data_IF_075989295669
#
_entry.id   IF_075989295669
#
_cell.length_a   1.000
_cell.length_b   1.000
_cell.length_c   1.000
_cell.angle_alpha   90.00
_cell.angle_beta   90.00
_cell.angle_gamma   90.00
#
_symmetry.space_group_name_H-M   'P 1'
#
loop_
_entity.id
_entity.type
_entity.pdbx_description
1 polymer ?
#
# COMPACT_ATOMS: atom_id res chain seq x y z
N UNK A 1 10.71 37.40 2.99
CA UNK A 1 8.97 37.37 2.94
C UNK A 1 9.27 35.67 3.07
N UNK A 2 8.72 35.10 4.12
CA UNK A 2 8.16 33.58 4.35
C UNK A 2 6.93 33.54 3.68
N UNK A 3 6.47 32.72 2.40
CA UNK A 3 5.48 32.96 1.70
C UNK A 3 4.51 31.75 2.66
N UNK A 4 3.50 32.09 3.24
CA UNK A 4 2.49 31.25 4.21
C UNK A 4 2.15 30.22 3.37
N UNK A 5 2.46 29.23 2.72
CA UNK A 5 1.92 28.10 1.91
C UNK A 5 1.17 27.31 3.07
N UNK A 6 0.15 26.89 2.73
CA UNK A 6 -0.71 26.46 3.58
C UNK A 6 0.00 24.51 3.61
N UNK A 7 0.29 23.96 4.92
CA UNK A 7 0.42 23.24 5.06
C UNK A 7 -0.41 21.52 4.49
N UNK A 8 0.14 21.09 3.89
CA UNK A 8 -0.61 20.07 3.30
C UNK A 8 -1.03 18.55 3.92
N UNK A 9 -0.62 19.05 5.21
CA UNK A 9 -0.87 17.77 6.64
C UNK A 9 -1.77 18.71 7.39
N UNK A 10 -3.17 17.61 7.50
CA UNK A 10 -4.52 17.94 8.09
C UNK A 10 -4.15 17.72 9.20
N UNK A 11 -3.95 18.52 10.57
CA UNK A 11 -3.92 18.07 11.57
C UNK A 11 -5.37 17.24 12.51
N UNK A 12 -4.94 16.18 13.08
CA UNK A 12 -6.07 15.69 13.68
C UNK A 12 -5.92 15.79 14.83
N UNK A 13 -7.50 16.52 15.47
CA UNK A 13 -7.56 16.54 16.80
C UNK A 13 -7.29 15.55 17.44
N UNK A 14 -6.55 15.91 18.95
CA UNK A 14 -5.91 14.84 19.60
C UNK A 14 -6.62 13.92 20.55
N UNK A 15 -7.98 14.39 20.77
CA UNK A 15 -9.12 13.68 21.30
C UNK A 15 -9.56 13.19 20.58
N UNK A 16 -9.53 12.90 18.99
CA UNK A 16 -10.21 11.84 18.01
C UNK A 16 -10.06 10.57 17.80
N UNK A 17 -11.31 9.77 18.22
CA UNK A 17 -11.26 8.11 18.21
C UNK A 17 -9.95 7.62 16.91
N UNK A 18 -10.02 8.57 15.79
CA UNK A 18 -9.08 7.93 15.17
C UNK A 18 -7.62 8.32 15.39
N UNK A 19 -7.66 9.18 16.45
CA UNK A 19 -6.02 9.61 16.20
C UNK A 19 -5.70 9.00 17.85
N UNK A 20 -6.47 8.65 18.69
CA UNK A 20 -6.40 7.19 19.64
C UNK A 20 -6.26 5.57 18.70
N UNK A 21 -6.89 5.61 18.14
CA UNK A 21 -6.62 4.55 16.97
C UNK A 21 -5.37 4.13 16.51
N UNK A 22 -4.86 5.00 15.73
CA UNK A 22 -3.33 5.28 15.41
C UNK A 22 -2.37 5.36 16.50
N UNK A 23 -2.64 5.92 17.29
CA UNK A 23 -1.45 6.33 18.75
C UNK A 23 -1.75 4.51 18.97
N UNK A 24 -2.58 3.61 19.12
CA UNK A 24 -2.49 2.46 19.90
C UNK A 24 -1.61 1.62 19.15
N UNK A 25 -1.46 1.56 17.76
CA UNK A 25 -0.99 0.44 16.90
C UNK A 25 0.52 1.38 16.48
N UNK A 26 0.88 2.80 16.59
CA UNK A 26 1.84 3.14 16.37
C UNK A 26 3.12 2.29 17.20
N UNK A 27 4.52 2.05 16.47
CA UNK A 27 5.40 1.54 17.26
C UNK A 27 6.04 2.84 17.57
N UNK A 28 7.07 2.80 18.51
CA UNK A 28 7.76 4.13 19.12
C UNK A 28 9.22 4.33 17.99
N UNK A 29 9.69 3.45 17.02
CA UNK A 29 10.33 2.94 15.79
C UNK A 29 9.47 3.95 14.44
N UNK A 30 8.28 3.21 14.20
CA UNK A 30 7.82 3.67 12.98
C UNK A 30 6.41 4.22 13.06
N UNK A 31 6.89 5.38 13.26
CA UNK A 31 5.87 7.09 13.21
C UNK A 31 4.91 7.17 11.79
N UNK A 32 4.34 6.15 11.67
CA UNK A 32 3.47 6.79 10.34
C UNK A 32 2.80 5.35 10.26
N UNK A 33 1.32 5.49 8.96
CA UNK A 33 0.91 4.65 8.35
C UNK A 33 0.55 5.04 7.27
N UNK A 34 0.04 4.07 6.35
CA UNK A 34 -0.65 4.53 5.06
C UNK A 34 -1.60 3.44 4.85
N UNK A 35 -3.31 4.51 4.82
CA UNK A 35 -4.35 3.96 4.68
C UNK A 35 -4.56 4.11 3.37
N UNK A 36 -5.77 2.97 2.98
CA UNK A 36 -6.32 2.76 1.39
C UNK A 36 -7.82 2.04 1.55
N UNK A 37 -8.73 2.57 0.96
CA UNK A 37 -9.87 1.49 1.17
C UNK A 37 -9.48 0.80 -0.31
N UNK A 38 -9.15 -0.15 -0.57
CA UNK A 38 -9.43 -1.11 -1.27
C UNK A 38 -10.92 -1.65 -1.97
N UNK A 39 -10.90 -0.78 -3.82
CA UNK A 39 -12.00 -0.77 -4.11
C UNK A 39 -12.02 -1.53 -5.36
N UNK A 40 -11.02 -2.53 -5.97
CA UNK A 40 -10.67 -3.42 -6.94
C UNK A 40 -11.67 -4.47 -7.03
N UNK A 41 -11.74 -4.98 -8.11
CA UNK A 41 -13.42 -5.97 -8.46
C UNK A 41 -12.83 -7.53 -7.04
N UNK A 42 -13.70 -8.28 -6.93
CA UNK A 42 -13.90 -9.20 -6.01
C UNK A 42 -13.05 -10.35 -6.94
N UNK A 43 -13.47 -10.07 -7.92
CA UNK A 43 -12.47 -11.21 -8.88
C UNK A 43 -10.68 -10.97 -8.87
N UNK A 44 -10.48 -10.11 -9.19
CA UNK A 44 -8.73 -9.58 -8.80
C UNK A 44 -8.35 -10.01 -7.18
N UNK A 45 -9.50 -9.87 -6.16
CA UNK A 45 -9.27 -9.93 -4.86
C UNK A 45 -8.98 -10.99 -4.02
N UNK A 46 -10.05 -12.45 -4.83
CA UNK A 46 -10.01 -13.72 -4.91
C UNK A 46 -8.76 -14.44 -5.95
N UNK A 47 -8.34 -13.57 -6.87
CA UNK A 47 -7.01 -14.10 -7.85
C UNK A 47 -5.82 -13.86 -7.01
N UNK A 48 -5.77 -13.00 -6.51
CA UNK A 48 -4.55 -12.07 -5.80
C UNK A 48 -4.08 -12.97 -4.34
N UNK A 49 -5.43 -13.15 -3.87
CA UNK A 49 -5.52 -14.48 -2.46
C UNK A 49 -5.21 -15.56 -3.04
N UNK A 50 -5.78 -15.91 -4.20
CA UNK A 50 -5.23 -17.49 -4.40
C UNK A 50 -3.85 -17.75 -4.86
N UNK A 51 -3.19 -16.82 -5.86
CA UNK A 51 -1.92 -16.76 -5.79
C UNK A 51 -1.22 -16.75 -4.51
N UNK A 52 -1.30 -15.64 -3.60
CA UNK A 52 -0.76 -15.39 -2.12
C UNK A 52 -0.61 -16.88 -1.64
N UNK A 53 -1.89 -17.52 -1.32
CA UNK A 53 -1.80 -18.89 -0.60
C UNK A 53 -1.06 -19.91 -1.75
N UNK A 54 -1.19 -19.78 -2.93
CA UNK A 54 -0.35 -21.13 -3.44
C UNK A 54 0.77 -20.89 -3.39
N UNK A 55 1.52 -19.96 -3.43
CA UNK A 55 2.61 -18.99 -2.97
C UNK A 55 3.60 -19.44 -1.74
N UNK A 56 2.28 -19.33 -0.42
CA UNK A 56 2.80 -19.51 1.07
C UNK A 56 2.84 -21.21 0.85
N UNK A 57 1.66 -22.16 0.50
CA UNK A 57 1.63 -23.82 0.99
C UNK A 57 2.49 -24.38 -0.24
N UNK A 58 3.20 -23.36 -1.28
CA UNK A 58 4.43 -24.01 -1.84
C UNK A 58 5.85 -23.73 -0.98
N UNK A 59 5.74 -22.89 -0.33
CA UNK A 59 6.95 -22.51 0.62
C UNK A 59 7.02 -23.54 1.70
N UNK A 60 5.88 -23.77 2.14
CA UNK A 60 5.71 -24.54 3.47
C UNK A 60 6.23 -26.54 3.00
N UNK A 61 5.27 -26.72 1.90
CA UNK A 61 6.03 -28.02 1.50
C UNK A 61 7.65 -27.78 0.68
N UNK A 62 7.92 -26.91 -0.01
CA UNK A 62 9.37 -26.69 -0.01
C UNK A 62 10.54 -26.97 1.40
N UNK A 63 9.70 -25.99 2.41
CA UNK A 63 10.60 -26.18 3.21
C UNK A 63 10.32 -27.45 4.54
N UNK A 64 9.41 -28.21 4.18
CA UNK A 64 9.46 -29.67 4.50
C UNK A 64 9.97 -30.75 3.96
N UNK A 65 10.01 -30.35 2.61
CA UNK A 65 10.83 -31.16 2.12
C UNK A 65 12.45 -31.13 2.16
N UNK A 66 12.62 -30.11 1.55
CA UNK A 66 14.58 -29.56 2.19
C UNK A 66 14.60 -30.35 3.57
N UNK A 67 13.51 -29.80 4.37
CA UNK A 67 14.39 -30.49 6.04
C UNK A 67 14.45 -31.84 6.23
N UNK A 68 13.05 -32.29 5.52
CA UNK A 68 13.48 -33.97 5.41
C UNK A 68 14.43 -34.66 4.68
N UNK A 69 14.90 -33.70 3.44
CA UNK A 69 15.98 -34.12 2.87
C UNK A 69 17.19 -34.30 3.82
N UNK A 70 17.41 -33.10 4.18
CA UNK A 70 18.25 -32.87 5.51
C UNK A 70 18.32 -34.15 6.72
N UNK A 71 17.44 -34.02 7.02
CA UNK A 71 17.17 -35.22 8.02
C UNK A 71 17.81 -36.53 7.30
N UNK A 72 17.13 -36.81 6.57
CA UNK A 72 17.68 -38.41 5.63
C UNK A 72 18.92 -38.49 5.42
N UNK A 73 19.59 -37.29 4.32
CA UNK A 73 21.17 -37.31 4.28
C UNK A 73 21.91 -37.57 5.65
N UNK A 74 21.45 -36.82 6.85
CA UNK A 74 22.13 -36.65 7.94
C UNK A 74 22.49 -38.03 8.66
N UNK A 75 21.17 -38.73 8.50
CA UNK A 75 21.18 -40.23 8.96
C UNK A 75 21.86 -41.70 8.23
N UNK A 76 21.88 -40.98 6.75
CA UNK A 76 22.48 -42.18 6.01
C UNK A 76 24.22 -41.81 5.89
N UNK A 77 24.56 -40.59 6.45
CA UNK A 77 26.17 -40.26 5.75
C UNK A 77 26.97 -41.13 6.52
N UNK A 78 27.87 -42.11 5.96
CA UNK A 78 29.01 -42.44 5.86
C UNK A 78 30.36 -41.74 6.69
N UNK A 79 30.06 -40.63 7.24
CA UNK A 79 30.82 -39.68 8.10
C UNK A 79 31.62 -40.35 9.23
N UNK A 80 32.70 -40.20 9.81
CA UNK A 80 33.16 -40.52 10.71
C UNK A 80 32.31 -39.45 12.17
N UNK A 81 32.24 -40.46 13.35
CA UNK A 81 30.85 -39.70 14.17
C UNK A 81 31.80 -38.17 14.41
N UNK A 82 32.45 -37.60 14.66
CA UNK A 82 33.31 -36.59 15.21
C UNK A 82 33.07 -35.37 14.70
N UNK A 83 32.95 -35.38 13.22
CA UNK A 83 33.21 -35.05 12.06
C UNK A 83 31.48 -34.50 11.65
N UNK A 84 30.54 -35.69 11.68
CA UNK A 84 29.45 -35.92 11.33
C UNK A 84 28.62 -35.45 12.26
N UNK A 85 29.18 -34.93 13.73
CA UNK A 85 28.55 -34.03 14.74
C UNK A 85 28.67 -32.36 14.46
N UNK A 86 29.89 -32.22 14.03
CA UNK A 86 30.42 -31.09 14.22
C UNK A 86 29.35 -30.17 12.84
N UNK A 87 29.69 -30.96 11.49
CA UNK A 87 29.05 -30.69 10.42
C UNK A 87 27.41 -30.36 10.72
N UNK A 88 26.42 -31.00 10.97
CA UNK A 88 25.26 -31.69 11.27
C UNK A 88 24.77 -30.69 12.36
N UNK A 89 25.36 -30.56 13.22
CA UNK A 89 24.76 -29.05 14.08
C UNK A 89 25.44 -27.59 13.64
N UNK A 90 26.18 -27.19 12.80
CA UNK A 90 26.46 -26.12 12.21
C UNK A 90 25.84 -26.18 10.98
N UNK A 91 25.31 -26.61 9.87
CA UNK A 91 24.88 -26.98 9.11
C UNK A 91 22.88 -26.77 9.31
N UNK A 92 23.06 -27.58 10.54
CA UNK A 92 20.90 -27.68 11.12
C UNK A 92 20.72 -26.31 11.71
N UNK A 93 21.98 -25.69 12.36
CA UNK A 93 21.68 -24.62 13.14
C UNK A 93 21.50 -23.05 11.92
N UNK A 94 21.87 -23.29 10.20
CA UNK A 94 22.33 -22.36 9.16
C UNK A 94 20.84 -22.67 8.79
N UNK A 95 19.84 -23.94 8.67
CA UNK A 95 19.14 -24.00 7.33
C UNK A 95 17.93 -23.72 8.91
N UNK A 96 17.55 -24.24 10.19
CA UNK A 96 16.97 -23.97 10.86
C UNK A 96 16.29 -22.31 11.08
N UNK A 97 17.88 -22.14 11.44
CA UNK A 97 17.62 -20.05 11.26
C UNK A 97 16.68 -19.37 10.18
N UNK A 98 17.42 -20.35 8.57
CA UNK A 98 16.90 -19.92 7.45
C UNK A 98 15.14 -20.36 7.20
N UNK A 99 14.83 -20.98 7.31
CA UNK A 99 13.47 -21.82 8.25
C UNK A 99 12.39 -20.65 8.74
N UNK A 100 13.12 -20.55 10.03
CA UNK A 100 12.70 -19.65 10.57
C UNK A 100 12.26 -18.00 10.41
N UNK A 101 13.49 -17.82 9.46
CA UNK A 101 13.52 -16.56 8.74
C UNK A 101 12.27 -16.62 7.84
N UNK A 102 12.39 -17.28 7.13
CA UNK A 102 11.25 -17.60 5.89
C UNK A 102 9.95 -17.47 6.62
N UNK A 103 9.70 -18.86 7.21
CA UNK A 103 8.31 -18.84 7.82
C UNK A 103 7.62 -17.46 8.05
N UNK A 104 8.57 -17.02 9.46
CA UNK A 104 8.23 -15.77 10.04
C UNK A 104 8.10 -14.61 9.40
N UNK A 105 9.01 -14.62 7.99
CA UNK A 105 8.55 -13.04 7.56
C UNK A 105 6.84 -13.36 6.44
N UNK A 106 6.81 -14.75 5.90
CA UNK A 106 5.90 -14.74 4.94
C UNK A 106 4.93 -15.93 5.33
N UNK A 107 4.42 -17.00 5.81
CA UNK A 107 3.61 -17.63 5.72
C UNK A 107 3.06 -17.22 7.11
N UNK A 108 3.35 -16.60 8.45
CA UNK A 108 2.62 -16.29 9.31
C UNK A 108 1.94 -15.26 9.26
N UNK A 109 2.46 -14.17 9.06
CA UNK A 109 1.90 -13.36 8.66
C UNK A 109 0.33 -13.54 7.67
N UNK A 110 0.71 -14.23 6.26
CA UNK A 110 -0.30 -14.39 5.72
C UNK A 110 -1.38 -15.51 6.45
N UNK A 111 -1.30 -16.42 6.95
CA UNK A 111 -2.44 -17.48 7.56
C UNK A 111 -3.01 -16.53 8.73
N UNK A 112 -2.10 -16.34 9.57
CA UNK A 112 -2.85 -15.44 10.67
C UNK A 112 -3.58 -13.83 10.10
N UNK A 113 -2.59 -13.23 9.76
CA UNK A 113 -3.51 -12.11 9.09
C UNK A 113 -4.49 -12.39 8.00
N UNK A 114 -4.01 -12.34 6.63
CA UNK A 114 -4.96 -12.41 5.43
C UNK A 114 -5.97 -13.65 5.34
N UNK A 115 -5.37 -15.04 5.77
CA UNK A 115 -6.22 -15.77 5.95
C UNK A 115 -7.36 -15.76 7.33
N UNK A 116 -6.81 -15.66 8.01
CA UNK A 116 -8.03 -15.11 9.09
C UNK A 116 -8.71 -13.96 8.76
N UNK A 117 -8.59 -12.86 7.86
CA UNK A 117 -9.58 -11.88 7.98
C UNK A 117 -10.58 -11.95 6.60
N UNK A 118 -9.99 -13.23 5.52
CA UNK A 118 -10.78 -13.71 4.91
C UNK A 118 -12.31 -14.82 5.57
N UNK A 119 -11.44 -15.36 6.64
CA UNK A 119 -12.56 -16.16 7.50
C UNK A 119 -13.78 -15.63 8.17
N UNK A 120 -13.57 -14.30 8.93
CA UNK A 120 -14.13 -13.29 9.58
C UNK A 120 -14.94 -12.80 8.75
N UNK A 121 -14.29 -12.05 7.80
CA UNK A 121 -15.11 -11.02 6.91
C UNK A 121 -15.14 -11.26 5.51
N UNK A 122 -14.49 -12.29 5.19
CA UNK A 122 -15.08 -12.69 3.56
C UNK A 122 -13.73 -11.85 2.56
N UNK A 123 -14.43 -12.03 1.24
CA UNK A 123 -14.45 -10.63 0.15
C UNK A 123 -15.25 -9.35 0.29
N UNK A 124 -15.05 -8.00 0.18
CA UNK A 124 -15.56 -7.22 0.55
C UNK A 124 -15.14 -6.12 -0.51
N UNK A 125 -16.18 -5.38 -1.24
CA UNK A 125 -16.43 -4.73 -2.22
C UNK A 125 -15.76 -3.99 -1.89
N UNK A 126 -15.27 -3.21 -0.78
CA UNK A 126 -14.71 -2.08 -0.20
C UNK A 126 -13.54 -2.71 1.18
N UNK A 127 -12.34 -2.56 0.87
CA UNK A 127 -11.66 -3.40 2.56
C UNK A 127 -10.34 -2.41 2.80
N UNK A 128 -11.04 -2.11 4.09
CA UNK A 128 -9.70 -1.00 4.22
C UNK A 128 -8.04 -1.96 4.73
N UNK A 129 -7.13 -1.39 4.17
CA UNK A 129 -5.68 -1.48 4.44
C UNK A 129 -5.28 -0.74 4.85
N UNK A 130 -4.43 -1.18 5.72
CA UNK A 130 -3.50 -0.44 6.67
C UNK A 130 -2.15 -1.37 6.68
N UNK A 131 -1.32 0.09 6.35
CA UNK A 131 0.04 -0.60 5.98
C UNK A 131 1.13 -0.03 6.76
N UNK A 132 2.05 -0.42 7.45
CA UNK A 132 3.23 0.08 8.19
C UNK A 132 4.51 0.08 7.58
N UNK A 133 4.85 1.68 7.26
CA UNK A 133 6.50 2.01 6.71
C UNK A 133 7.43 0.85 7.37
N UNK A 134 8.51 0.59 6.58
CA UNK A 134 9.52 -0.40 6.90
C UNK A 134 10.28 0.17 8.28
N UNK A 135 11.11 -0.33 9.22
CA UNK A 135 11.49 -0.10 10.40
C UNK A 135 12.89 0.47 10.10
N UNK A 136 13.42 0.44 8.89
CA UNK A 136 14.44 1.47 8.69
C UNK A 136 13.74 2.52 8.55
N UNK A 137 13.76 3.40 9.00
CA UNK A 137 12.98 4.87 9.59
C UNK A 137 12.90 5.60 7.79
N UNK A 138 11.95 5.97 7.60
CA UNK A 138 11.86 7.02 6.54
C UNK A 138 12.37 8.44 7.23
N UNK A 139 13.90 8.65 7.02
CA UNK A 139 14.36 9.77 7.03
C UNK A 139 14.25 10.42 6.14
N UNK A 140 12.97 10.96 6.06
CA UNK A 140 12.36 11.80 4.74
C UNK A 140 12.54 13.47 5.39
N UNK A 141 12.89 13.38 6.65
CA UNK A 141 13.51 14.82 6.84
C UNK A 141 14.94 15.21 6.43
N UNK A 142 15.07 15.14 5.01
CA UNK A 142 16.10 15.99 4.80
C UNK A 142 15.89 17.51 4.79
N UNK A 143 16.40 17.84 5.26
CA UNK A 143 16.13 19.90 5.71
C UNK A 143 16.16 20.59 4.20
N UNK A 144 16.99 19.62 3.37
CA UNK A 144 17.39 20.76 1.83
C UNK A 144 16.44 20.07 1.22
N UNK A 145 15.11 19.48 1.27
CA UNK A 145 14.27 19.14 0.34
C UNK A 145 12.55 20.00 0.00
N UNK A 146 12.48 20.49 -0.44
CA UNK A 146 11.42 21.37 -1.22
C UNK A 146 9.86 20.82 -0.85
N UNK A 147 9.15 21.49 0.16
CA UNK A 147 7.55 21.00 0.35
C UNK A 147 7.26 19.83 -0.90
N UNK A 148 6.91 20.42 -2.15
CA UNK A 148 7.00 19.72 -3.05
C UNK A 148 7.54 18.32 -3.62
N UNK A 149 8.90 18.61 -3.86
CA UNK A 149 9.97 16.88 -3.84
C UNK A 149 9.51 16.38 -2.53
N UNK A 150 9.15 16.48 -1.67
CA UNK A 150 8.97 15.62 -0.32
C UNK A 150 7.80 14.63 -0.23
N UNK A 151 6.78 15.74 -1.32
CA UNK A 151 5.61 15.07 -1.75
C UNK A 151 5.33 14.37 -2.58
N UNK A 152 5.94 14.64 -3.60
CA UNK A 152 5.85 13.72 -4.76
C UNK A 152 6.69 12.12 -3.98
N UNK A 153 7.70 12.39 -3.78
CA UNK A 153 8.49 11.53 -3.01
C UNK A 153 7.14 10.86 -1.96
N UNK A 154 6.45 10.86 -0.94
CA UNK A 154 5.15 10.50 -0.40
C UNK A 154 4.40 9.56 -1.25
N UNK A 155 4.23 10.45 -2.04
CA UNK A 155 3.35 9.90 -3.49
C UNK A 155 3.70 8.31 -4.17
N UNK A 156 4.85 8.74 -4.63
CA UNK A 156 5.54 7.69 -5.40
C UNK A 156 5.44 6.44 -4.39
N UNK A 157 6.02 6.79 -2.88
CA UNK A 157 6.14 5.67 -1.72
C UNK A 157 4.61 4.97 -1.66
N UNK A 158 3.71 5.45 -1.15
CA UNK A 158 2.13 5.20 -0.79
C UNK A 158 1.63 4.49 -2.12
N UNK A 159 2.01 4.84 -3.35
CA UNK A 159 1.59 4.51 -4.56
C UNK A 159 2.19 3.05 -5.12
N UNK A 160 2.82 2.94 -4.88
CA UNK A 160 4.36 1.63 -5.21
C UNK A 160 3.50 0.58 -3.59
N UNK A 161 3.49 1.20 -2.63
CA UNK A 161 2.94 0.78 -0.89
C UNK A 161 1.63 0.08 -1.09
N UNK A 162 0.81 0.81 -2.15
CA UNK A 162 -0.60 0.42 -2.07
C UNK A 162 -1.14 -0.15 -3.70
N UNK A 163 -0.10 -0.52 -4.93
CA UNK A 163 0.15 -1.26 -5.99
C UNK A 163 0.19 -2.71 -5.79
N UNK A 164 -1.87 -3.39 -5.96
CA UNK A 164 -1.85 -5.08 -5.86
C UNK A 164 -0.74 -6.14 -6.50
N UNK A 165 -0.43 -5.45 -7.94
CA UNK A 165 -0.09 -6.20 -8.75
C UNK A 165 1.64 -5.92 -8.48
N UNK A 166 2.00 -4.90 -7.98
CA UNK A 166 3.68 -4.66 -7.21
C UNK A 166 3.70 -5.89 -6.24
N UNK A 167 2.81 -6.09 -5.21
CA UNK A 167 3.04 -6.92 -4.30
C UNK A 167 3.16 -7.91 -4.35
N UNK A 168 2.64 -8.52 -5.27
CA UNK A 168 2.37 -10.71 -5.61
C UNK A 168 2.72 -10.79 -6.69
N UNK A 169 2.95 -9.50 -7.83
CA UNK A 169 4.06 -10.04 -9.08
C UNK A 169 5.51 -10.13 -8.85
N UNK A 170 6.34 -9.29 -7.50
CA UNK A 170 7.46 -9.21 -7.57
C UNK A 170 7.77 -10.19 -6.15
N UNK A 171 8.33 -11.42 -6.13
CA UNK A 171 9.04 -11.49 -4.79
C UNK A 171 10.13 -10.74 -4.39
N UNK A 172 10.87 -9.99 -5.45
CA UNK A 172 12.10 -9.11 -4.44
C UNK A 172 11.25 -8.16 -3.81
N UNK A 173 9.58 -7.17 -4.31
CA UNK A 173 9.40 -6.28 -3.76
C UNK A 173 9.43 -7.19 -1.80
N UNK A 174 8.75 -8.49 -1.62
CA UNK A 174 8.40 -8.70 -0.84
C UNK A 174 10.05 -9.08 0.69
N UNK A 175 10.64 -8.96 -0.31
CA UNK A 175 12.15 -9.32 0.42
C UNK A 175 13.15 -7.40 0.16
N UNK A 176 12.41 -6.66 0.13
CA UNK A 176 13.02 -4.85 0.10
C UNK A 176 12.51 -4.57 1.33
N UNK A 177 13.83 -4.16 2.13
CA UNK A 177 13.68 -3.26 3.05
C UNK A 177 13.00 -2.05 3.54
N UNK A 178 12.28 -1.83 2.16
CA UNK A 178 11.84 -1.01 1.80
C UNK A 178 10.17 -1.01 1.67
N UNK A 179 9.87 -2.73 2.11
CA UNK A 179 8.45 -2.90 1.49
C UNK A 179 7.69 -2.24 3.12
N UNK A 180 6.08 -2.18 2.49
CA UNK A 180 5.05 -1.72 3.10
C UNK A 180 4.65 -3.07 3.68
N UNK A 181 4.53 -3.14 4.75
CA UNK A 181 3.86 -4.28 5.67
C UNK A 181 2.15 -4.06 6.03
N UNK A 182 1.27 -4.88 5.28
CA UNK A 182 -0.09 -4.77 6.04
C UNK A 182 -0.03 -5.32 7.42
N UNK A 183 -0.83 -4.23 8.55
CA UNK A 183 -0.93 -4.46 9.95
C UNK A 183 -2.17 -4.66 9.92
N UNK A 184 -2.18 -6.18 10.14
CA UNK A 184 -4.01 -6.79 10.04
C UNK A 184 -4.36 -6.57 11.74
N UNK A 185 -3.60 -6.31 12.67
CA UNK A 185 -4.24 -5.64 14.20
C UNK A 185 -5.07 -4.84 13.60
N UNK A 186 -4.74 -3.64 13.22
CA UNK A 186 -4.62 -2.59 12.99
C UNK A 186 -5.98 -2.74 11.77
N UNK A 187 -6.01 -3.40 10.95
CA UNK A 187 -7.26 -3.32 10.25
C UNK A 187 -8.19 -4.07 10.77
N UNK A 188 -8.20 -5.41 11.79
CA UNK A 188 -9.31 -5.82 12.83
C UNK A 188 -9.89 -4.79 13.66
N UNK A 189 -8.96 -3.75 14.52
CA UNK A 189 -9.22 -2.93 15.37
C UNK A 189 -10.49 -1.72 14.41
N UNK A 190 -9.76 -1.62 13.33
CA UNK A 190 -10.60 -0.51 12.32
C UNK A 190 -11.77 -0.80 11.99
N UNK A 191 -12.22 -1.75 11.36
CA UNK A 191 -13.22 -2.87 11.27
C UNK A 191 -14.21 -3.17 12.35
N UNK A 192 -13.68 -3.32 13.73
CA UNK A 192 -14.50 -3.74 15.14
C UNK A 192 -15.01 -1.91 15.07
N UNK A 193 -14.38 -1.11 15.47
CA UNK A 193 -14.40 0.30 15.45
C UNK A 193 -15.29 0.99 14.92
N UNK A 194 -15.54 0.64 13.33
CA UNK A 194 -15.91 1.48 12.14
C UNK A 194 -17.59 0.80 12.17
N UNK A 195 -17.82 -0.61 12.51
CA UNK A 195 -18.54 -1.18 13.01
C UNK A 195 -19.57 -0.83 14.47
N UNK A 196 -18.51 -0.24 15.78
CA UNK A 196 -19.15 0.51 16.57
C UNK A 196 -19.54 1.87 16.27
N UNK A 197 -19.36 2.95 14.82
CA UNK A 197 -19.90 3.55 14.45
C UNK A 197 -18.95 5.05 15.69
N UNK A 198 -17.53 4.24 15.35
CA UNK A 198 -16.79 5.59 16.39
C UNK A 198 -16.09 6.33 15.42
N UNK A 199 -15.85 6.03 14.13
CA UNK A 199 -15.26 6.45 13.05
C UNK A 199 -15.68 6.13 11.66
N UNK A 200 -15.49 6.92 10.35
CA UNK A 200 -16.39 6.03 9.29
C UNK A 200 -15.44 5.65 8.69
N UNK A 201 -15.83 4.86 7.38
CA UNK A 201 -14.47 4.08 6.22
C UNK A 201 -13.38 5.00 5.73
N UNK A 202 -14.37 6.24 5.30
CA UNK A 202 -13.83 7.49 4.35
C UNK A 202 -12.83 8.12 5.18
N UNK A 203 -13.20 8.26 6.66
CA UNK A 203 -11.69 8.39 7.02
C UNK A 203 -10.47 8.32 7.04
N UNK A 204 -10.47 6.40 6.58
CA UNK A 204 -9.70 6.07 5.94
C UNK A 204 -8.82 6.18 4.69
N UNK A 205 -9.68 6.65 3.87
CA UNK A 205 -9.15 6.88 2.80
C UNK A 205 -7.59 7.36 2.55
N UNK A 206 -7.47 6.84 1.11
CA UNK A 206 -6.30 6.89 0.84
C UNK A 206 -5.27 8.33 1.53
N UNK A 207 -4.55 7.63 2.44
CA UNK A 207 -3.94 9.05 3.30
C UNK A 207 -2.22 8.26 3.97
N UNK A 208 -1.44 9.08 4.23
CA UNK A 208 -0.13 8.88 4.70
C UNK A 208 -0.94 9.50 6.30
N UNK A 209 -0.62 9.10 7.30
CA UNK A 209 -0.64 9.67 8.77
C UNK A 209 1.10 9.42 9.00
N UNK A 210 0.98 10.43 9.73
CA UNK A 210 2.42 10.58 10.26
C UNK A 210 2.01 11.41 12.03
N UNK A 211 2.66 10.54 12.85
CA UNK A 211 3.09 11.18 14.08
C UNK A 211 3.82 12.31 14.61
N UNK A 212 3.41 13.75 14.95
CA UNK A 212 4.52 14.66 14.95
C UNK A 212 4.60 15.06 16.61
N UNK A 213 4.93 15.07 17.46
CA UNK A 213 5.06 15.29 18.58
C UNK A 213 3.74 15.03 19.45
N UNK A 214 3.33 14.02 19.48
CA UNK A 214 2.23 13.33 19.76
C UNK A 214 0.92 13.73 18.91
N UNK A 215 1.30 14.18 18.33
CA UNK A 215 0.05 15.02 17.11
C UNK A 215 0.05 14.17 15.92
N UNK A 216 -1.05 13.67 15.73
CA UNK A 216 -1.12 13.30 14.21
C UNK A 216 -1.64 13.76 13.42
N UNK A 217 -0.79 13.88 11.92
CA UNK A 217 -0.99 14.40 10.73
C UNK A 217 -1.13 13.47 10.15
N UNK A 218 -2.08 13.68 8.73
CA UNK A 218 -2.85 13.40 7.51
C UNK A 218 -2.58 14.21 6.35
N UNK A 219 -1.64 13.15 5.79
CA UNK A 219 -1.56 13.91 3.78
C UNK A 219 -2.27 13.11 3.14
N UNK A 220 -3.79 13.62 3.11
CA UNK A 220 -5.12 12.80 2.07
C UNK A 220 -3.97 13.00 0.98
N UNK A 221 -3.39 11.62 0.23
CA UNK A 221 -3.13 11.77 -1.04
C UNK A 221 -4.35 11.29 -1.86
N UNK A 222 -5.42 11.17 -1.82
CA UNK A 222 -6.12 11.13 -2.79
C UNK A 222 -6.73 12.94 -3.27
N UNK A 223 -6.35 13.74 -2.30
CA UNK A 223 -6.67 15.28 -3.04
C UNK A 223 -5.62 15.32 -3.55
N UNK A 224 -4.25 14.76 -3.34
CA UNK A 224 -2.75 15.35 -3.98
C UNK A 224 -3.36 15.13 -5.80
N UNK A 225 -4.40 13.83 -6.02
CA UNK A 225 -4.39 14.04 -7.11
C UNK A 225 -4.90 15.20 -8.06
N UNK A 226 -5.27 16.35 -7.42
CA UNK A 226 -6.00 17.47 -7.58
C UNK A 226 -5.18 18.30 -8.08
N UNK A 227 -3.80 18.58 -7.22
CA UNK A 227 -2.61 19.27 -7.42
C UNK A 227 -1.37 19.13 -8.34
N UNK A 228 -1.52 17.74 -8.27
CA UNK A 228 0.01 17.17 -9.19
C UNK A 228 -0.90 17.54 -10.62
N UNK A 229 -1.87 18.43 -11.01
CA UNK A 229 -2.20 18.94 -12.27
C UNK A 229 -1.37 19.63 -13.02
N UNK A 230 0.10 19.49 -12.99
CA UNK A 230 0.91 19.76 -14.27
C UNK A 230 0.56 19.24 -15.35
N UNK A 231 0.26 20.75 -15.83
CA UNK A 231 -0.24 20.71 -17.03
C UNK A 231 -0.16 19.61 -18.69
N UNK A 232 1.24 19.46 -17.98
CA UNK A 232 1.83 18.67 -18.68
C UNK A 232 1.65 16.76 -18.12
N UNK A 233 1.20 16.45 -17.03
CA UNK A 233 0.18 15.41 -16.90
C UNK A 233 -1.10 15.10 -17.44
N UNK A 234 -1.95 16.00 -17.34
CA UNK A 234 -2.97 16.30 -18.26
C UNK A 234 -2.48 16.41 -19.28
N UNK A 235 -1.91 17.17 -20.43
CA UNK A 235 -1.38 17.20 -21.47
C UNK A 235 -1.26 15.71 -22.09
N UNK A 236 -0.07 15.01 -21.51
CA UNK A 236 0.05 13.69 -21.59
C UNK A 236 -1.84 12.20 -21.46
N UNK A 237 -2.10 12.55 -20.39
CA UNK A 237 -3.08 12.17 -20.04
C UNK A 237 -3.93 12.15 -21.66
N UNK A 238 -4.57 13.65 -21.84
CA UNK A 238 -5.11 14.07 -23.05
C UNK A 238 -4.58 13.33 -24.40
N UNK A 239 -3.36 13.45 -24.16
CA UNK A 239 -2.86 12.54 -25.79
C UNK A 239 -2.71 11.49 -25.76
N UNK A 240 -2.86 10.75 -24.57
CA UNK A 240 -2.95 8.91 -24.28
C UNK A 240 -4.16 8.23 -24.62
N UNK A 241 -5.77 9.34 -23.98
CA UNK A 241 -6.91 9.02 -24.57
C UNK A 241 -7.28 9.57 -25.99
N UNK A 242 -6.28 10.34 -26.85
CA UNK A 242 -7.16 11.05 -27.73
C UNK A 242 -5.83 9.50 -28.81
N UNK A 243 -4.47 9.34 -28.07
CA UNK A 243 -4.28 8.29 -29.46
C UNK A 243 -4.52 6.77 -28.90
N UNK A 244 -5.34 6.88 -27.96
CA UNK A 244 -6.58 5.60 -27.91
C UNK A 244 -7.42 5.37 -28.74
N UNK A 245 -8.01 6.92 -29.27
CA UNK A 245 -9.33 6.77 -29.89
C UNK A 245 -10.61 6.96 -29.08
N UNK A 246 -10.39 7.17 -27.49
CA UNK A 246 -11.23 6.78 -26.30
C UNK A 246 -11.49 8.70 -26.33
N UNK A 247 -12.17 9.28 -27.03
CA UNK A 247 -12.34 10.85 -27.46
C UNK A 247 -13.83 11.17 -26.05
N UNK A 248 -14.50 10.18 -25.93
CA UNK A 248 -15.83 9.92 -24.78
C UNK A 248 -15.19 10.01 -23.44
N UNK A 249 -14.63 8.79 -22.91
CA UNK A 249 -13.67 9.38 -21.60
C UNK A 249 -13.39 10.59 -21.33
N UNK A 250 -12.07 11.44 -22.13
CA UNK A 250 -11.98 12.71 -22.31
C UNK A 250 -12.84 13.56 -21.86
N UNK A 251 -14.01 13.89 -23.36
CA UNK A 251 -14.96 14.57 -22.43
C UNK A 251 -15.56 14.76 -21.44
N UNK A 252 -15.84 13.38 -20.86
CA UNK A 252 -16.26 12.87 -19.65
C UNK A 252 -15.63 13.33 -18.49
N UNK A 253 -14.31 13.25 -18.70
CA UNK A 253 -13.59 13.67 -17.50
C UNK A 253 -12.94 15.33 -17.66
N UNK A 254 -12.86 15.99 -18.46
CA UNK A 254 -12.95 17.36 -18.82
C UNK A 254 -14.12 17.80 -18.16
N UNK A 255 -15.77 17.58 -18.37
CA UNK A 255 -16.86 17.91 -18.14
C UNK A 255 -16.25 17.60 -16.38
N UNK A 256 -15.99 16.84 -15.59
CA UNK A 256 -16.20 16.50 -14.30
C UNK A 256 -14.98 17.46 -13.47
N UNK A 257 -13.86 17.82 -14.64
CA UNK A 257 -13.30 18.79 -14.20
C UNK A 257 -13.51 20.53 -14.35
N UNK A 258 -14.38 20.58 -14.81
CA UNK A 258 -14.75 21.30 -15.08
C UNK A 258 -16.16 22.07 -14.44
N UNK A 259 -17.28 21.25 -13.75
CA UNK A 259 -18.26 21.25 -12.92
C UNK A 259 -17.46 21.79 -11.46
N UNK A 260 -16.21 21.52 -11.12
CA UNK A 260 -15.75 21.65 -10.09
C UNK A 260 -15.38 23.29 -10.06
N UNK A 261 -14.99 23.99 -10.97
CA UNK A 261 -14.72 25.65 -11.18
C UNK A 261 -15.76 26.83 -11.23
N UNK A 262 -17.12 26.03 -11.13
CA UNK A 262 -18.22 27.16 -11.95
C UNK A 262 -18.91 27.05 -10.20
N UNK A 263 -18.61 26.94 -8.94
CA UNK A 263 -18.67 27.53 -8.12
C UNK A 263 -18.02 28.88 -7.33
N UNK A 264 -18.06 30.28 -7.89
CA UNK A 264 -17.40 31.05 -7.75
C UNK A 264 -17.37 31.35 -6.32
N UNK A 265 -17.19 30.45 -5.08
CA UNK A 265 -16.45 30.52 -3.86
C UNK A 265 -15.27 30.26 -3.77
N UNK A 266 -14.30 30.80 -2.89
CA UNK A 266 -13.07 29.89 -2.34
C UNK A 266 -13.55 28.67 -2.24
N UNK A 267 -13.29 27.32 -2.81
CA UNK A 267 -14.02 26.25 -2.47
C UNK A 267 -12.94 25.56 -2.95
N UNK A 268 -12.46 24.31 -1.95
CA UNK A 268 -11.43 23.23 -1.83
C UNK A 268 -11.81 22.99 -3.19
N UNK A 269 -10.60 23.20 -4.52
CA UNK A 269 -11.22 22.14 -5.63
C UNK A 269 -10.90 20.53 -6.04
N UNK A 270 -11.46 20.08 -4.50
CA UNK A 270 -11.62 18.34 -4.99
C UNK A 270 -12.92 17.88 -5.70
N UNK A 271 -13.04 17.51 -6.47
CA UNK A 271 -14.25 16.53 -7.09
C UNK A 271 -14.40 16.14 -6.05
N UNK A 272 -16.05 16.22 -5.56
CA UNK A 272 -16.76 15.23 -4.48
C UNK A 272 -16.78 13.95 -5.00
N UNK A 273 -16.46 12.70 -3.82
CA UNK A 273 -16.01 11.39 -4.03
C UNK A 273 -16.68 10.83 -4.97
N UNK A 274 -18.27 10.97 -5.02
CA UNK A 274 -18.88 10.46 -5.72
C UNK A 274 -18.95 10.78 -7.53
N UNK A 275 -18.45 11.69 -7.51
CA UNK A 275 -18.00 12.49 -9.09
C UNK A 275 -16.44 11.57 -9.63
N UNK A 276 -15.95 11.59 -8.87
CA UNK A 276 -14.83 10.45 -9.07
C UNK A 276 -15.11 9.01 -9.05
N UNK A 277 -15.71 8.61 -8.47
CA UNK A 277 -16.30 7.57 -8.21
C UNK A 277 -17.05 6.83 -9.82
N UNK A 278 -17.86 8.17 -10.37
CA UNK A 278 -18.58 7.50 -11.59
C UNK A 278 -17.52 7.55 -12.78
N UNK A 279 -16.21 8.54 -12.13
CA UNK A 279 -15.34 8.32 -13.28
C UNK A 279 -15.05 7.31 -13.15
N UNK A 280 -14.71 6.53 -12.35
CA UNK A 280 -13.34 5.24 -12.48
C UNK A 280 -15.05 4.23 -13.18
N UNK A 281 -15.82 3.99 -12.53
CA UNK A 281 -17.31 3.33 -13.16
C UNK A 281 -16.76 3.29 -14.75
N UNK A 282 -16.93 4.55 -15.11
CA UNK A 282 -16.77 4.44 -16.87
C UNK A 282 -15.45 3.80 -17.12
N UNK A 283 -14.63 4.45 -17.02
CA UNK A 283 -13.15 4.32 -17.45
C UNK A 283 -13.82 2.32 -17.30
N UNK A 284 -13.51 1.73 -16.25
CA UNK A 284 -13.79 0.66 -16.30
C UNK A 284 -14.51 -0.17 -17.13
N UNK A 285 -15.71 0.84 -17.17
CA UNK A 285 -16.66 -0.33 -18.59
C UNK A 285 -16.14 -0.23 -19.80
N UNK A 286 -15.01 1.13 -20.19
CA UNK A 286 -14.36 0.76 -21.34
C UNK A 286 -13.01 -0.04 -21.61
N UNK A 287 -13.05 -0.77 -20.11
CA UNK A 287 -12.20 -1.78 -20.36
C UNK A 287 -10.84 -0.95 -20.05
N UNK A 288 -10.60 0.14 -19.24
CA UNK A 288 -9.20 0.85 -18.82
C UNK A 288 -9.50 1.17 -16.98
N UNK A 289 -8.26 0.57 -16.70
CA UNK A 289 -8.34 1.17 -14.90
C UNK A 289 -7.94 2.51 -15.13
N UNK A 290 -8.51 3.30 -14.87
CA UNK A 290 -8.46 4.88 -14.58
C UNK A 290 -6.92 4.85 -13.81
N UNK A 291 -6.86 4.69 -12.77
CA UNK A 291 -5.53 4.69 -11.69
C UNK A 291 -4.27 3.72 -12.75
N UNK A 292 -4.09 2.88 -13.32
CA UNK A 292 -3.30 2.54 -14.04
C UNK A 292 -2.87 3.48 -15.41
N UNK A 293 -3.77 3.75 -15.86
CA UNK A 293 -3.41 4.94 -16.80
C UNK A 293 -2.61 5.78 -16.67
N UNK A 294 -3.38 6.48 -15.46
CA UNK A 294 -3.29 7.71 -14.70
C UNK A 294 -1.16 7.70 -14.41
N UNK A 295 -1.22 6.49 -13.36
CA UNK A 295 0.16 5.93 -13.56
C UNK A 295 0.89 6.00 -14.33
N UNK A 296 0.91 5.36 -15.81
CA UNK A 296 1.72 4.89 -16.71
C UNK A 296 1.69 6.60 -17.08
N UNK A 297 1.14 7.68 -17.26
CA UNK A 297 1.52 8.90 -17.96
C UNK A 297 2.23 9.58 -16.93
N UNK A 298 1.86 9.33 -15.35
CA UNK A 298 3.32 10.15 -14.08
C UNK A 298 4.17 9.62 -14.39
N UNK A 299 4.36 8.40 -14.50
CA UNK A 299 6.15 7.68 -14.80
C UNK A 299 6.71 8.13 -15.93
N UNK A 300 6.13 8.02 -17.19
CA UNK A 300 6.09 9.13 -18.50
C UNK A 300 7.17 10.14 -18.53
N UNK A 301 5.97 11.13 -17.68
CA UNK A 301 6.39 12.45 -17.32
C UNK A 301 7.69 12.14 -16.49
N UNK A 302 7.65 11.48 -15.73
CA UNK A 302 8.81 11.76 -14.41
C UNK A 302 10.14 11.32 -15.20
N UNK A 303 10.12 10.41 -16.13
CA UNK A 303 11.30 9.93 -16.98
C UNK A 303 11.60 11.44 -18.09
N UNK A 304 11.16 12.21 -18.54
CA UNK A 304 10.80 13.27 -19.25
C UNK A 304 11.53 13.77 -18.65
N UNK A 305 11.16 14.83 -17.27
CA UNK A 305 11.36 15.85 -16.44
C UNK A 305 13.10 15.41 -16.06
N UNK A 306 13.70 14.43 -15.84
CA UNK A 306 14.86 13.94 -15.18
C UNK A 306 16.25 14.43 -16.41
#
# INVERSE_FOLDING_TARGET
>A
MKSNTPSRFKQLPRDSLLAQFLSRHDDSHNRGFITRIDRSPLAAKRLAFTKALALNVFILLFVAGFASVTIIRDVLSPLPAHFRLAICITQNLIIISSIIILVRSTTIPFFFGECRLRIFYGFQTSEIVIRKPPTMSLKLNNSNTTEDQRMEKYWRIATRAVNPELLYSNASAMLSSEYWTVEYRAVFDALSRIAAGEFQEEDLEFAIWKQDSKIWNACELWRMHEIMNDQQEVAMFKTFLTQSGKQELLTIWEEMLSCTSSSGEVIERSPSPKAYQVMVDKFAREGLDYEAVWCHVSEKTSLISA
#
